data_IF_532238947432
#
_entry.id   IF_532238947432
#
_cell.length_a   1.000
_cell.length_b   1.000
_cell.length_c   1.000
_cell.angle_alpha   90.00
_cell.angle_beta   90.00
_cell.angle_gamma   90.00
#
_symmetry.space_group_name_H-M   'P 1'
#
loop_
_entity.id
_entity.type
_entity.pdbx_description
1 polymer ?
#
# COMPACT_ATOMS: atom_id res chain seq x y z
N UNK A 1 107.13 43.18 -12.65
CA UNK A 1 105.74 43.83 -12.64
C UNK A 1 105.00 43.24 -11.81
N UNK A 2 104.15 43.50 -11.24
CA UNK A 2 102.49 43.52 -11.00
C UNK A 2 102.99 41.96 -9.48
N UNK A 3 102.17 42.53 -8.41
CA UNK A 3 101.54 42.09 -7.34
C UNK A 3 100.13 41.58 -7.29
N UNK A 4 99.40 41.25 -6.42
CA UNK A 4 99.05 40.32 -5.90
C UNK A 4 97.44 39.64 -5.67
N UNK A 5 97.91 38.57 -4.75
CA UNK A 5 96.82 37.77 -3.92
C UNK A 5 95.32 37.20 -4.71
N UNK A 6 94.86 36.03 -3.85
CA UNK A 6 94.72 35.48 -3.05
C UNK A 6 93.44 34.26 -3.45
N UNK A 7 93.73 32.88 -2.64
CA UNK A 7 92.92 31.76 -2.30
C UNK A 7 91.51 31.51 -2.99
N UNK A 8 91.49 29.96 -2.48
CA UNK A 8 90.90 28.78 -3.10
C UNK A 8 89.76 28.50 -3.10
N UNK A 9 88.54 27.78 -3.80
CA UNK A 9 87.03 27.38 -3.60
C UNK A 9 86.89 25.84 -4.19
N UNK A 10 86.61 25.47 -3.14
CA UNK A 10 86.18 24.01 -3.14
C UNK A 10 84.83 23.57 -2.82
N UNK A 11 83.89 23.13 -3.72
CA UNK A 11 82.41 22.70 -3.42
C UNK A 11 82.01 21.94 -2.20
N UNK A 12 81.43 21.84 -1.88
CA UNK A 12 81.12 20.80 -0.55
C UNK A 12 79.67 19.98 -1.57
N UNK A 13 79.05 18.98 -0.62
CA UNK A 13 78.23 18.43 -1.59
C UNK A 13 76.66 18.64 -0.38
N UNK A 14 75.54 18.73 -1.31
CA UNK A 14 73.88 19.33 -0.66
C UNK A 14 73.88 18.10 0.32
N UNK A 15 73.17 18.44 1.49
CA UNK A 15 72.71 18.05 2.42
C UNK A 15 70.85 18.28 2.49
N UNK A 16 70.34 17.03 2.32
CA UNK A 16 69.10 16.90 2.55
C UNK A 16 68.15 17.26 3.97
N UNK A 17 67.18 18.30 3.98
CA UNK A 17 66.70 18.69 5.57
C UNK A 17 65.13 17.38 4.83
N UNK A 18 64.86 16.50 6.14
CA UNK A 18 63.32 15.82 6.21
C UNK A 18 62.89 16.93 7.18
N UNK A 19 61.80 17.16 6.92
CA UNK A 19 60.53 17.91 7.00
C UNK A 19 59.96 16.86 7.95
N UNK A 20 59.61 16.27 8.94
CA UNK A 20 58.55 16.10 9.24
C UNK A 20 57.18 16.13 9.55
N UNK A 21 56.16 16.38 8.53
CA UNK A 21 54.99 16.34 8.49
C UNK A 21 54.01 15.76 9.29
N UNK A 22 53.51 16.21 10.49
CA UNK A 22 52.76 15.69 11.08
C UNK A 22 51.10 15.82 10.48
N UNK A 23 50.20 14.73 10.60
CA UNK A 23 49.01 14.37 9.90
C UNK A 23 48.04 15.36 10.47
N UNK A 24 48.00 15.79 9.88
CA UNK A 24 46.41 16.90 9.88
C UNK A 24 45.48 15.90 10.17
N UNK A 25 44.92 15.80 10.88
CA UNK A 25 43.96 14.83 11.66
C UNK A 25 42.28 15.88 10.62
N UNK A 26 42.39 15.01 9.87
CA UNK A 26 41.15 14.84 8.82
C UNK A 26 39.52 14.83 9.97
N UNK A 27 39.44 16.04 10.07
CA UNK A 27 38.02 15.83 10.44
C UNK A 27 37.08 14.66 9.23
N UNK A 28 36.80 13.77 9.36
CA UNK A 28 35.96 13.07 8.83
C UNK A 28 34.50 13.78 9.23
N UNK A 29 33.99 14.67 8.73
CA UNK A 29 32.36 15.10 9.59
C UNK A 29 31.58 13.45 9.53
N UNK A 30 31.45 12.92 10.78
CA UNK A 30 30.57 11.89 10.66
C UNK A 30 29.30 12.68 10.02
N UNK A 31 28.67 12.05 8.95
CA UNK A 31 27.80 12.84 8.58
C UNK A 31 26.74 12.00 9.47
N UNK A 32 26.03 12.40 10.42
CA UNK A 32 25.06 11.75 11.43
C UNK A 32 24.01 10.89 10.47
N UNK A 33 24.35 9.47 11.01
CA UNK A 33 23.47 8.59 9.83
C UNK A 33 22.29 8.91 10.26
N UNK A 34 22.00 9.48 8.50
CA UNK A 34 20.49 10.05 8.40
C UNK A 34 19.29 8.60 8.79
N UNK A 35 18.74 8.79 9.56
CA UNK A 35 17.36 8.00 9.98
C UNK A 35 16.88 7.45 8.74
N UNK A 36 17.02 6.15 8.02
CA UNK A 36 16.09 5.54 7.25
C UNK A 36 15.15 4.65 7.50
N UNK A 37 14.06 4.76 7.50
CA UNK A 37 12.80 3.31 7.81
C UNK A 37 13.23 2.22 6.70
N UNK A 38 13.49 1.06 7.31
CA UNK A 38 14.21 -0.06 6.16
C UNK A 38 12.97 -0.71 6.03
N UNK A 39 11.63 -1.44 6.88
CA UNK A 39 10.70 -1.66 6.76
C UNK A 39 9.71 -1.66 6.39
N UNK A 40 8.97 -1.94 5.64
CA UNK A 40 7.61 -2.00 4.75
C UNK A 40 6.43 -1.51 5.90
N UNK A 41 6.41 -2.18 6.97
CA UNK A 41 5.49 -1.64 8.31
C UNK A 41 6.66 -0.84 9.13
N UNK A 42 6.06 0.13 9.71
CA UNK A 42 7.02 0.77 10.93
C UNK A 42 5.76 1.01 12.32
N UNK A 43 6.57 0.96 13.55
CA UNK A 43 5.80 1.01 14.61
C UNK A 43 5.70 2.65 14.74
N UNK A 44 5.15 3.06 15.71
CA UNK A 44 5.23 4.50 16.30
C UNK A 44 6.94 4.67 16.76
N UNK A 45 6.86 4.20 17.63
CA UNK A 45 8.33 4.27 18.30
C UNK A 45 9.29 4.50 16.94
N UNK A 46 9.83 3.77 16.18
CA UNK A 46 10.52 3.70 14.84
C UNK A 46 10.19 5.31 14.25
N UNK A 47 9.12 5.44 13.96
CA UNK A 47 8.42 6.39 13.16
C UNK A 47 8.77 8.11 14.19
N UNK A 48 8.44 7.93 15.05
CA UNK A 48 8.48 9.06 16.39
C UNK A 48 10.11 9.59 16.53
N UNK A 49 10.98 8.42 16.63
CA UNK A 49 12.48 8.34 16.67
C UNK A 49 12.91 9.14 15.37
N UNK A 50 12.81 9.02 13.83
CA UNK A 50 12.49 8.87 12.55
C UNK A 50 11.97 10.29 12.30
N UNK A 51 11.15 10.91 12.70
CA UNK A 51 10.64 12.35 12.72
C UNK A 51 11.40 13.42 13.66
N UNK A 52 11.82 12.79 14.49
CA UNK A 52 12.49 13.65 15.64
C UNK A 52 13.70 13.77 15.16
N UNK A 53 14.49 13.22 14.70
CA UNK A 53 15.80 12.90 13.98
C UNK A 53 15.83 13.59 12.50
N UNK A 54 14.61 13.93 11.42
CA UNK A 54 14.29 14.68 10.59
C UNK A 54 13.86 15.58 10.66
N UNK A 55 14.89 16.81 11.14
CA UNK A 55 14.92 18.21 10.99
C UNK A 55 14.50 18.61 9.74
N UNK A 56 13.01 19.00 9.87
CA UNK A 56 12.95 19.53 7.94
C UNK A 56 13.73 20.90 8.18
N UNK A 57 14.55 21.22 6.91
CA UNK A 57 15.06 23.08 7.04
C UNK A 57 15.21 23.42 5.87
N UNK A 58 14.83 24.24 5.15
CA UNK A 58 14.65 24.84 3.92
C UNK A 58 16.00 24.44 3.08
N UNK A 59 17.33 24.14 4.26
CA UNK A 59 19.04 24.30 3.95
C UNK A 59 18.81 22.57 3.48
N UNK A 60 18.27 21.62 4.43
CA UNK A 60 18.56 20.38 4.55
C UNK A 60 18.23 19.90 2.61
N UNK A 61 19.14 19.12 2.30
CA UNK A 61 18.95 18.41 1.48
C UNK A 61 18.76 16.83 1.08
N UNK A 62 18.84 16.31 2.94
CA UNK A 62 18.33 15.27 2.93
C UNK A 62 16.70 14.78 2.60
N UNK A 63 16.56 13.68 2.10
CA UNK A 63 15.22 12.87 2.10
C UNK A 63 14.22 13.53 3.33
N UNK A 64 13.21 13.55 3.06
CA UNK A 64 12.43 14.39 4.68
C UNK A 64 10.98 12.58 4.68
N UNK A 65 10.93 12.93 5.93
CA UNK A 65 9.79 11.52 6.09
C UNK A 65 8.55 12.48 5.92
N UNK A 66 7.89 12.17 5.22
CA UNK A 66 6.55 12.63 5.08
C UNK A 66 5.25 11.60 5.98
N UNK A 67 4.63 12.20 7.02
CA UNK A 67 4.04 11.27 7.10
C UNK A 67 2.21 11.41 6.15
N UNK A 68 1.67 10.63 5.78
CA UNK A 68 0.67 10.63 4.68
C UNK A 68 -1.27 9.59 5.23
N UNK A 69 -2.09 10.68 6.09
CA UNK A 69 -3.13 10.09 6.41
C UNK A 69 -3.98 9.67 4.81
N UNK A 70 -4.28 8.60 4.93
CA UNK A 70 -5.05 8.23 4.10
C UNK A 70 -6.21 7.53 4.33
N UNK A 71 -6.89 8.00 5.49
CA UNK A 71 -7.76 7.50 6.06
C UNK A 71 -9.22 7.95 5.63
N UNK A 72 -9.70 6.41 5.18
CA UNK A 72 -11.05 6.83 3.94
C UNK A 72 -12.37 5.90 4.84
N UNK A 73 -12.92 6.40 4.77
CA UNK A 73 -14.65 5.65 5.46
C UNK A 73 -15.51 5.13 4.31
N UNK A 74 -16.20 3.78 4.66
CA UNK A 74 -17.25 3.49 3.62
C UNK A 74 -18.53 4.07 3.30
N UNK A 75 -18.91 4.63 2.77
CA UNK A 75 -20.13 5.37 2.47
C UNK A 75 -21.52 5.15 3.13
N UNK A 76 -21.82 3.98 3.60
CA UNK A 76 -22.21 3.44 4.88
C UNK A 76 -21.87 3.41 6.18
N UNK A 77 -20.56 4.08 6.18
CA UNK A 77 -20.07 4.49 7.49
C UNK A 77 -21.37 5.06 8.52
N UNK A 78 -21.92 4.58 9.67
CA UNK A 78 -23.32 4.64 10.46
C UNK A 78 -23.21 6.26 10.64
N UNK A 79 -22.01 6.51 11.04
CA UNK A 79 -21.62 8.01 11.46
C UNK A 79 -21.18 9.16 10.42
N UNK A 80 -21.37 8.74 8.99
CA UNK A 80 -20.63 9.35 7.96
C UNK A 80 -19.55 10.13 7.54
N UNK A 81 -18.85 9.90 8.47
CA UNK A 81 -17.58 10.50 8.68
C UNK A 81 -16.97 10.53 7.19
N UNK A 82 -15.86 11.06 7.28
CA UNK A 82 -14.97 11.59 5.81
C UNK A 82 -13.64 11.46 6.55
N UNK A 83 -12.73 10.72 6.00
CA UNK A 83 -11.49 11.19 5.45
C UNK A 83 -10.59 12.37 6.31
N UNK A 84 -11.49 13.21 5.28
CA UNK A 84 -10.61 14.57 5.75
C UNK A 84 -10.94 15.19 7.40
N UNK A 85 -12.34 14.67 7.94
CA UNK A 85 -12.56 15.16 8.98
C UNK A 85 -11.83 14.49 9.92
N UNK A 86 -11.66 13.35 9.62
CA UNK A 86 -10.68 12.47 10.72
C UNK A 86 -9.52 12.86 10.66
N UNK A 87 -8.88 13.97 9.47
CA UNK A 87 -7.80 14.05 9.52
C UNK A 87 -7.54 15.31 10.17
N UNK A 88 -8.54 15.93 9.98
CA UNK A 88 -8.31 17.58 11.12
C UNK A 88 -8.93 17.18 12.34
N UNK A 89 -9.12 16.17 12.42
CA UNK A 89 -9.34 15.90 14.25
C UNK A 89 -8.35 15.61 14.91
N UNK A 90 -7.46 14.60 14.49
CA UNK A 90 -6.35 14.07 15.11
C UNK A 90 -5.11 13.70 13.65
N UNK A 91 -3.84 14.17 13.72
CA UNK A 91 -3.53 13.34 12.75
C UNK A 91 -1.79 13.99 13.82
N UNK A 92 -1.14 13.02 12.76
CA UNK A 92 0.57 13.18 12.93
C UNK A 92 0.77 14.50 12.42
N UNK A 93 1.85 15.16 13.22
CA UNK A 93 2.18 16.81 13.01
C UNK A 93 2.62 16.85 11.70
N UNK A 94 2.96 17.47 10.62
CA UNK A 94 2.85 18.20 9.63
C UNK A 94 2.98 16.97 8.55
N UNK A 95 1.58 16.48 9.10
CA UNK A 95 1.01 14.77 7.81
C UNK A 95 0.82 15.51 6.98
N UNK A 96 0.03 14.53 5.70
CA UNK A 96 -0.45 15.22 4.48
C UNK A 96 -1.61 14.36 4.60
N UNK A 97 -3.03 14.84 3.72
CA UNK A 97 -3.82 13.93 3.43
C UNK A 97 -4.41 13.22 1.95
N UNK A 98 -3.83 12.24 1.85
CA UNK A 98 -4.28 11.63 1.06
C UNK A 98 -5.79 11.21 0.71
N UNK A 99 -6.41 12.30 -0.68
CA UNK A 99 -7.59 11.80 -0.79
C UNK A 99 -8.01 10.61 -1.89
N UNK A 100 -8.26 8.89 -0.92
CA UNK A 100 -8.47 7.95 -1.96
C UNK A 100 -9.85 7.97 -2.74
N UNK A 101 -10.65 9.05 -2.97
CA UNK A 101 -11.71 9.46 -3.27
C UNK A 101 -11.39 10.26 -4.41
N UNK A 102 -10.52 11.67 -4.42
CA UNK A 102 -9.96 12.25 -5.47
C UNK A 102 -8.93 12.04 -6.16
N UNK A 103 -8.13 10.78 -5.94
CA UNK A 103 -7.02 10.54 -6.49
C UNK A 103 -7.29 8.98 -7.22
N UNK A 104 -7.95 8.66 -7.87
CA UNK A 104 -8.09 7.55 -8.69
C UNK A 104 -8.50 7.82 -9.75
N UNK A 105 -8.54 6.95 -10.75
CA UNK A 105 -9.25 6.95 -12.23
C UNK A 105 -11.22 7.63 -12.13
N UNK A 106 -10.89 8.37 -13.09
CA UNK A 106 -12.36 9.51 -12.78
C UNK A 106 -12.96 8.91 -13.96
N UNK A 107 -12.22 8.28 -14.95
CA UNK A 107 -13.16 7.94 -16.15
C UNK A 107 -13.05 6.16 -16.05
N UNK A 108 -12.89 5.57 -15.15
CA UNK A 108 -13.53 4.21 -14.67
C UNK A 108 -14.92 4.43 -13.94
N UNK A 109 -15.80 3.45 -14.92
CA UNK A 109 -17.29 3.26 -13.78
C UNK A 109 -16.97 2.53 -12.69
N UNK A 110 -15.66 1.89 -12.03
CA UNK A 110 -15.60 1.12 -11.15
C UNK A 110 -14.97 2.11 -10.00
N UNK A 111 -15.14 1.86 -8.71
CA UNK A 111 -14.27 2.87 -7.59
C UNK A 111 -13.45 1.94 -6.96
N UNK A 112 -12.63 3.42 -6.78
CA UNK A 112 -10.74 3.23 -6.43
C UNK A 112 -10.05 2.68 -7.66
N UNK A 113 -10.07 2.39 -8.54
CA UNK A 113 -8.96 2.19 -9.76
C UNK A 113 -7.81 3.50 -9.84
N UNK A 114 -6.95 2.75 -9.62
CA UNK A 114 -5.88 3.27 -9.59
C UNK A 114 -5.66 4.39 -10.64
N UNK A 115 -5.36 5.53 -10.34
CA UNK A 115 -5.46 6.68 -11.33
C UNK A 115 -4.29 6.65 -11.99
N UNK A 116 -4.42 7.55 -13.32
CA UNK A 116 -3.40 7.79 -14.38
C UNK A 116 -2.19 7.78 -13.80
N UNK A 117 -0.66 8.08 -14.61
CA UNK A 117 0.40 8.19 -14.06
C UNK A 117 0.17 9.99 -13.84
N UNK A 118 0.17 10.68 -15.13
CA UNK A 118 -0.53 12.17 -14.73
C UNK A 118 -1.21 12.46 -13.59
N UNK A 119 -1.70 12.25 -13.26
CA UNK A 119 -3.15 12.52 -11.94
C UNK A 119 -2.20 11.62 -10.78
N UNK A 120 -1.58 10.87 -10.76
CA UNK A 120 -0.65 10.34 -9.44
C UNK A 120 0.32 11.48 -9.37
N UNK A 121 0.91 11.94 -10.28
CA UNK A 121 2.09 12.75 -10.49
C UNK A 121 1.42 14.30 -9.67
N UNK A 122 0.46 14.62 -10.37
CA UNK A 122 -0.27 15.97 -9.93
C UNK A 122 -0.33 15.89 -8.78
N UNK A 123 -0.89 14.74 -7.91
CA UNK A 123 -1.69 14.67 -6.83
C UNK A 123 -0.17 14.76 -5.71
N UNK A 124 0.64 13.78 -5.80
CA UNK A 124 1.69 13.91 -4.95
C UNK A 124 2.66 15.30 -5.23
N UNK A 125 2.53 16.12 -6.03
CA UNK A 125 3.28 17.42 -6.20
C UNK A 125 1.99 18.57 -5.52
N UNK A 126 0.75 18.87 -5.70
CA UNK A 126 0.18 19.15 -4.91
C UNK A 126 -0.01 18.53 -2.91
N UNK A 127 -0.07 17.54 -2.96
CA UNK A 127 1.08 16.88 -1.42
C UNK A 127 1.95 17.33 -1.30
N UNK A 128 2.85 18.26 -1.51
CA UNK A 128 3.89 18.98 -1.64
C UNK A 128 5.25 17.74 -1.91
N UNK A 129 4.93 16.71 -1.69
CA UNK A 129 5.51 15.18 -2.34
C UNK A 129 6.81 15.06 -3.39
N UNK A 130 8.16 15.04 -2.55
CA UNK A 130 9.44 14.86 -3.73
C UNK A 130 9.35 13.19 -3.86
N UNK A 131 10.02 12.78 -5.05
CA UNK A 131 10.36 11.55 -5.25
C UNK A 131 11.51 10.59 -4.39
N UNK A 132 12.13 11.54 -3.83
CA UNK A 132 13.25 10.82 -2.72
C UNK A 132 12.60 10.77 -1.42
N UNK A 133 11.76 11.61 -1.09
CA UNK A 133 10.61 11.61 0.71
C UNK A 133 10.95 10.29 0.49
N UNK A 134 10.66 9.70 1.92
CA UNK A 134 10.35 8.62 2.64
C UNK A 134 8.72 9.04 3.57
N UNK A 135 7.92 8.07 2.76
CA UNK A 135 5.84 8.38 2.74
C UNK A 135 5.86 7.17 3.70
N UNK A 136 5.42 7.72 4.91
CA UNK A 136 5.04 6.94 6.01
C UNK A 136 2.89 7.30 6.10
N UNK A 137 2.49 6.09 5.18
CA UNK A 137 1.37 5.91 4.85
C UNK A 137 0.68 5.52 6.26
N UNK A 138 -0.35 6.14 7.05
CA UNK A 138 -1.39 5.68 7.70
C UNK A 138 -2.80 5.94 7.95
N UNK A 139 -3.53 5.48 8.53
CA UNK A 139 -5.57 5.53 8.57
C UNK A 139 -5.67 6.30 10.51
N UNK A 140 -6.91 6.65 10.37
CA UNK A 140 -7.12 7.17 11.80
C UNK A 140 -7.26 6.20 12.58
N UNK A 141 -7.49 6.71 14.09
CA UNK A 141 -7.19 5.87 14.92
C UNK A 141 -8.62 5.12 15.39
N UNK A 142 -9.70 5.06 14.99
CA UNK A 142 -10.85 4.45 14.97
C UNK A 142 -10.66 3.27 13.73
N UNK A 143 -10.16 3.71 12.56
CA UNK A 143 -9.78 2.77 11.73
C UNK A 143 -8.72 1.64 11.86
N UNK A 144 -7.45 1.89 12.10
CA UNK A 144 -6.56 1.47 12.72
C UNK A 144 -5.41 1.12 11.29
N UNK A 145 -5.98 -0.18 11.25
CA UNK A 145 -5.50 -0.32 9.39
C UNK A 145 -6.52 -0.82 8.41
N UNK A 146 -6.74 -0.02 7.08
CA UNK A 146 -8.08 -0.06 6.66
C UNK A 146 -7.46 0.58 4.57
N UNK A 147 -7.10 1.61 4.66
CA UNK A 147 -7.19 2.24 3.46
C UNK A 147 -5.78 2.66 3.66
N UNK A 148 -5.01 2.97 4.48
CA UNK A 148 -3.22 3.21 4.35
C UNK A 148 -2.78 2.00 3.56
N UNK A 149 -2.56 0.72 3.77
CA UNK A 149 -1.98 -0.09 2.74
C UNK A 149 -2.03 -0.20 1.32
N UNK A 150 -3.65 0.49 0.92
CA UNK A 150 -3.94 1.05 -0.89
C UNK A 150 -3.09 1.95 -1.12
N UNK A 151 -2.89 3.04 -0.11
CA UNK A 151 -2.23 4.23 -0.63
C UNK A 151 -1.00 3.78 -0.55
N UNK A 152 -0.14 3.19 0.46
CA UNK A 152 1.08 2.36 -0.21
C UNK A 152 1.70 1.61 -1.28
N UNK A 153 0.24 0.98 -1.09
CA UNK A 153 0.85 -0.05 -2.51
C UNK A 153 0.50 0.39 -3.66
N UNK A 154 -0.54 1.49 -3.80
CA UNK A 154 -0.41 2.86 -5.58
C UNK A 154 0.80 3.46 -5.23
N UNK A 155 1.46 3.82 -4.60
CA UNK A 155 2.58 4.22 -4.10
C UNK A 155 3.79 4.05 -4.57
N UNK A 156 3.69 2.28 -4.26
CA UNK A 156 4.88 1.56 -4.42
C UNK A 156 4.61 1.34 -6.31
N UNK A 157 3.69 0.34 -6.71
CA UNK A 157 3.21 0.29 -7.92
C UNK A 157 3.78 1.48 -8.99
N UNK A 158 3.67 2.40 -8.76
CA UNK A 158 4.34 4.02 -9.17
C UNK A 158 5.58 3.94 -9.28
N UNK A 159 6.12 3.28 -7.97
CA UNK A 159 7.64 3.16 -8.40
C UNK A 159 8.19 4.22 -7.27
N UNK A 160 6.92 4.78 -6.21
CA UNK A 160 8.21 5.57 -4.93
C UNK A 160 8.98 4.79 -4.67
N UNK A 161 9.85 4.94 -4.10
CA UNK A 161 11.07 4.50 -3.66
C UNK A 161 11.45 3.82 -2.06
N UNK A 162 10.69 4.88 -0.94
CA UNK A 162 10.55 4.58 0.28
C UNK A 162 9.11 4.45 1.08
N UNK A 163 8.69 3.97 0.74
CA UNK A 163 7.28 3.89 1.26
C UNK A 163 6.93 2.87 2.22
N UNK A 164 6.68 3.22 3.44
CA UNK A 164 6.40 2.69 3.96
C UNK A 164 4.47 2.55 5.23
N UNK A 165 4.25 1.52 6.03
CA UNK A 165 2.68 1.74 6.37
C UNK A 165 2.90 2.05 7.98
N UNK A 166 2.69 2.83 8.74
CA UNK A 166 2.41 2.78 10.33
C UNK A 166 1.66 1.63 10.76
N UNK A 167 1.90 0.99 11.85
CA UNK A 167 1.48 0.11 12.34
C UNK A 167 0.78 0.38 14.08
N UNK A 168 0.38 1.33 13.98
CA UNK A 168 -0.89 2.11 13.24
C UNK A 168 -0.95 2.93 13.92
N UNK A 169 -1.77 4.05 13.09
CA UNK A 169 -2.09 5.49 14.41
C UNK A 169 -2.57 5.82 15.13
N UNK A 170 -3.91 4.53 15.83
CA UNK A 170 -4.40 3.82 16.83
C UNK A 170 -3.43 3.71 18.27
N UNK A 171 -2.60 2.65 18.11
CA UNK A 171 -1.09 2.82 18.74
C UNK A 171 -0.05 4.58 18.77
N UNK A 172 0.09 4.77 17.28
CA UNK A 172 0.66 6.21 17.86
C UNK A 172 -0.01 7.16 19.13
N UNK A 173 -1.63 7.22 19.15
CA UNK A 173 -2.24 8.12 19.90
C UNK A 173 -2.15 7.43 21.30
N UNK A 174 -2.81 5.52 21.36
CA UNK A 174 -2.45 5.44 22.79
C UNK A 174 -1.13 5.48 23.28
N UNK A 175 -0.25 5.31 22.91
CA UNK A 175 1.37 5.61 23.02
C UNK A 175 1.56 6.65 23.43
N UNK A 176 0.65 8.42 23.17
CA UNK A 176 1.00 9.24 23.78
C UNK A 176 2.23 9.76 22.94
N UNK A 177 2.14 9.74 21.86
CA UNK A 177 3.18 9.99 20.61
C UNK A 177 2.30 11.97 19.97
N UNK A 178 3.15 12.79 19.79
CA UNK A 178 2.71 14.02 19.25
C UNK A 178 1.53 13.83 18.00
N UNK A 179 0.30 14.63 18.53
CA UNK A 179 -0.53 14.57 17.60
C UNK A 179 -0.75 16.42 16.87
N UNK A 180 -1.12 16.92 16.00
CA UNK A 180 -1.84 18.04 15.33
C UNK A 180 -3.86 17.95 15.54
N UNK A 181 -3.87 18.78 15.40
CA UNK A 181 -5.63 19.27 15.10
C UNK A 181 -5.81 20.42 14.27
N UNK A 182 -7.23 20.93 13.57
CA UNK A 182 -7.67 22.31 13.20
C UNK A 182 -6.97 22.13 11.80
N UNK A 183 -7.32 23.08 11.10
CA UNK A 183 -6.76 22.70 9.60
C UNK A 183 -5.32 22.72 9.32
N UNK A 184 -4.97 22.14 8.45
CA UNK A 184 -4.04 21.69 8.03
C UNK A 184 -3.23 22.86 7.68
N UNK A 185 -1.63 23.30 8.05
CA UNK A 185 -1.07 24.24 6.81
C UNK A 185 -1.19 23.91 5.63
N UNK A 186 -1.04 25.25 4.52
CA UNK A 186 -0.40 25.35 3.25
C UNK A 186 0.75 24.30 3.02
N UNK A 187 0.93 23.67 1.93
CA UNK A 187 2.20 22.82 1.53
C UNK A 187 2.57 23.48 0.02
N UNK A 188 3.70 23.50 -0.10
CA UNK A 188 4.05 24.10 -0.87
C UNK A 188 3.97 22.89 -2.13
N UNK A 189 3.44 22.85 -3.48
CA UNK A 189 3.28 22.13 -4.09
C UNK A 189 4.72 22.16 -5.27
N UNK A 190 4.98 20.82 -5.48
CA UNK A 190 6.09 20.32 -6.03
C UNK A 190 6.23 19.61 -7.47
N UNK A 191 6.95 19.61 -8.21
CA UNK A 191 7.12 19.11 -9.41
C UNK A 191 7.49 17.42 -8.95
N UNK A 192 6.17 16.87 -9.32
CA UNK A 192 6.78 14.97 -9.55
C UNK A 192 7.07 14.39 -10.63
N UNK A 193 8.23 13.86 -10.96
CA UNK A 193 8.07 13.56 -12.35
C UNK A 193 6.81 12.38 -12.37
N UNK A 194 6.61 12.38 -13.84
CA UNK A 194 5.35 11.18 -14.32
C UNK A 194 6.23 9.89 -14.20
N UNK A 195 5.48 8.83 -13.46
CA UNK A 195 6.17 7.64 -13.31
C UNK A 195 5.55 6.68 -14.20
N UNK A 196 5.74 5.88 -14.30
CA UNK A 196 5.39 4.81 -15.19
C UNK A 196 5.01 3.30 -14.04
N UNK A 197 3.64 3.08 -14.42
CA UNK A 197 3.06 1.93 -13.38
C UNK A 197 3.77 0.34 -14.01
N UNK A 198 3.89 0.09 -12.62
CA UNK A 198 4.58 -1.75 -12.75
C UNK A 198 3.31 -2.47 -12.84
N UNK A 199 2.85 -2.64 -14.17
CA UNK A 199 1.84 -3.68 -14.33
C UNK A 199 2.45 -4.94 -14.19
N UNK A 200 3.17 -5.62 -13.59
CA UNK A 200 3.28 -6.80 -12.98
C UNK A 200 2.74 -6.76 -11.71
N UNK A 201 2.53 -5.90 -11.03
CA UNK A 201 1.92 -5.69 -9.78
C UNK A 201 -0.16 -5.78 -9.70
N UNK A 202 -0.34 -5.37 -11.16
CA UNK A 202 -1.76 -4.96 -10.71
C UNK A 202 -2.47 -5.98 -12.06
N UNK A 203 -3.17 -6.73 -11.54
CA UNK A 203 -4.27 -8.25 -11.92
C UNK A 203 -5.06 -7.21 -12.99
N UNK A 204 -5.45 -7.36 -14.23
CA UNK A 204 -6.48 -6.73 -15.04
C UNK A 204 -7.68 -7.48 -15.08
N UNK A 205 -8.96 -7.57 -15.69
CA UNK A 205 -10.09 -8.43 -15.84
C UNK A 205 -9.88 -9.04 -16.58
N UNK A 206 -9.18 -8.91 -17.87
CA UNK A 206 -9.33 -9.37 -19.00
C UNK A 206 -8.18 -10.60 -18.59
N UNK A 207 -6.88 -10.55 -17.80
CA UNK A 207 -6.29 -11.48 -17.75
C UNK A 207 -6.36 -12.46 -16.86
N UNK A 208 -7.23 -12.06 -15.46
CA UNK A 208 -7.92 -12.55 -14.61
C UNK A 208 -8.97 -13.86 -14.93
N UNK A 209 -9.89 -13.26 -15.39
CA UNK A 209 -10.75 -13.93 -16.26
C UNK A 209 -10.40 -15.32 -17.56
N UNK A 210 -9.10 -14.97 -18.30
CA UNK A 210 -8.40 -15.81 -19.04
C UNK A 210 -7.74 -16.81 -18.60
N UNK A 211 -7.35 -16.61 -17.36
CA UNK A 211 -7.13 -17.38 -16.21
C UNK A 211 -7.83 -18.58 -15.73
N UNK A 212 -8.94 -17.67 -15.20
CA UNK A 212 -10.41 -18.37 -14.52
C UNK A 212 -10.60 -19.56 -15.40
N UNK A 213 -10.78 -19.32 -17.16
CA UNK A 213 -11.01 -19.48 -18.02
C UNK A 213 -11.01 -21.26 -18.34
N UNK A 214 -9.19 -21.16 -17.90
CA UNK A 214 -8.53 -22.64 -17.91
C UNK A 214 -8.23 -22.82 -16.40
N UNK A 215 -9.00 -22.53 -15.68
CA UNK A 215 -8.77 -23.45 -13.94
C UNK A 215 -8.72 -25.06 -14.25
N UNK A 216 -9.62 -25.64 -14.95
CA UNK A 216 -9.88 -26.92 -15.41
C UNK A 216 -8.85 -27.70 -16.39
N UNK A 217 -7.80 -26.94 -16.68
CA UNK A 217 -6.73 -27.42 -17.30
C UNK A 217 -5.59 -27.84 -16.71
N UNK A 218 -5.41 -29.02 -16.67
CA UNK A 218 -4.15 -29.23 -15.64
C UNK A 218 -3.01 -29.03 -16.07
N UNK A 219 -2.83 -28.40 -17.24
CA UNK A 219 -1.51 -27.59 -17.78
C UNK A 219 -1.15 -26.06 -17.94
N UNK A 220 -2.51 -25.64 -16.75
CA UNK A 220 -2.23 -24.41 -16.63
C UNK A 220 -1.63 -24.12 -15.51
N UNK A 221 -1.08 -22.64 -15.63
CA UNK A 221 -0.26 -21.88 -14.65
C UNK A 221 -1.00 -21.65 -13.32
N UNK A 222 -0.58 -22.08 -12.12
CA UNK A 222 -1.64 -22.04 -11.09
C UNK A 222 -1.65 -20.68 -10.51
N UNK A 223 -2.85 -20.17 -9.72
CA UNK A 223 -3.22 -19.19 -9.62
C UNK A 223 -4.32 -19.17 -8.10
N UNK A 224 -3.34 -18.53 -6.98
CA UNK A 224 -4.24 -18.33 -5.83
C UNK A 224 -4.68 -16.92 -5.81
N UNK A 225 -6.36 -17.11 -5.71
CA UNK A 225 -7.33 -15.50 -5.66
C UNK A 225 -7.35 -15.14 -4.00
N UNK A 226 -7.10 -14.48 -3.08
CA UNK A 226 -7.16 -14.00 -2.00
C UNK A 226 -8.28 -12.74 -1.79
N UNK A 227 -9.58 -12.82 -0.99
CA UNK A 227 -10.63 -12.00 -1.13
C UNK A 227 -10.83 -11.68 0.03
N UNK A 228 -10.36 -10.64 0.35
CA UNK A 228 -10.62 -9.81 1.72
C UNK A 228 -11.83 -9.29 2.17
N UNK A 229 -12.53 -10.04 1.65
CA UNK A 229 -14.05 -9.84 2.22
C UNK A 229 -14.80 -10.08 2.99
N UNK A 230 -15.63 -10.06 4.02
CA UNK A 230 -16.20 -11.09 5.29
C UNK A 230 -16.43 -12.40 4.22
N UNK A 231 -16.61 -13.05 5.42
CA UNK A 231 -17.00 -14.71 4.60
C UNK A 231 -18.50 -14.76 4.35
N UNK A 232 -19.55 -13.88 5.03
CA UNK A 232 -20.96 -13.83 4.67
C UNK A 232 -20.79 -13.40 2.88
N UNK A 233 -20.39 -11.93 3.13
CA UNK A 233 -20.63 -11.83 1.45
C UNK A 233 -19.77 -12.54 0.31
N UNK A 234 -18.32 -13.13 0.55
CA UNK A 234 -17.70 -14.35 -0.02
C UNK A 234 -18.44 -15.71 -0.27
N UNK A 235 -19.21 -15.73 0.74
CA UNK A 235 -20.06 -16.97 0.16
C UNK A 235 -21.38 -16.77 -0.37
N UNK A 236 -21.77 -15.05 -0.44
CA UNK A 236 -23.06 -14.51 -1.17
C UNK A 236 -24.48 -14.85 -0.21
N UNK A 237 -23.93 -15.00 1.11
CA UNK A 237 -25.10 -14.89 2.58
C UNK A 237 -25.41 -13.22 2.74
N UNK A 238 -24.32 -12.79 2.22
CA UNK A 238 -24.73 -10.82 2.85
C UNK A 238 -24.47 -10.34 1.54
N UNK A 239 -25.43 -8.95 1.80
CA UNK A 239 -25.67 -8.18 0.31
C UNK A 239 -24.19 -7.46 0.26
N UNK A 240 -23.53 -6.94 -1.09
CA UNK A 240 -22.55 -6.25 -1.40
C UNK A 240 -22.59 -4.45 -0.15
N UNK A 241 -22.23 -3.93 -0.22
CA UNK A 241 -22.55 -2.95 0.56
C UNK A 241 -23.02 -1.48 -0.53
N UNK A 242 -22.80 -1.21 -1.42
CA UNK A 242 -22.77 -0.31 -2.38
C UNK A 242 -24.30 -0.60 -3.32
N UNK A 243 -25.14 -0.15 -2.80
CA UNK A 243 -26.37 -0.13 -3.45
C UNK A 243 -26.27 0.29 -4.44
N UNK A 244 -26.96 0.13 -6.25
CA UNK A 244 -27.42 1.08 -6.70
C UNK A 244 -26.23 0.81 -7.83
N UNK A 245 -25.33 0.14 -7.65
CA UNK A 245 -24.17 -0.45 -9.09
C UNK A 245 -25.15 -1.62 -9.70
N UNK A 246 -26.06 -1.19 -11.14
CA UNK A 246 -26.46 -1.97 -11.47
C UNK A 246 -25.79 -3.19 -11.89
N UNK A 247 -25.72 -4.35 -11.87
CA UNK A 247 -25.13 -5.23 -12.52
C UNK A 247 -25.52 -4.43 -13.83
N UNK A 248 -24.03 -5.22 -15.26
CA UNK A 248 -24.37 -4.56 -16.58
C UNK A 248 -25.28 -5.51 -17.24
N UNK A 249 -25.53 -6.58 -16.63
CA UNK A 249 -26.78 -7.25 -16.81
C UNK A 249 -28.30 -7.18 -16.56
N UNK A 250 -28.42 -5.82 -15.68
CA UNK A 250 -29.77 -4.94 -15.93
C UNK A 250 -30.07 -4.03 -16.72
N UNK A 251 -28.66 -3.87 -17.85
CA UNK A 251 -29.30 -3.01 -18.90
C UNK A 251 -29.82 -3.49 -20.36
N UNK A 252 -29.73 -4.60 -20.14
CA UNK A 252 -30.11 -5.29 -21.88
C UNK A 252 -31.76 -5.63 -21.85
N UNK A 253 -32.82 -5.36 -20.67
CA UNK A 253 -34.10 -5.17 -20.49
C UNK A 253 -34.57 -4.39 -20.23
N UNK A 254 -35.07 -3.23 -21.29
CA UNK A 254 -35.62 -2.04 -21.29
C UNK A 254 -37.10 -2.06 -20.14
N UNK A 255 -37.92 -2.69 -20.00
CA UNK A 255 -39.21 -2.90 -19.99
C UNK A 255 -39.54 -4.34 -18.34
N UNK A 256 -38.40 -4.44 -17.95
CA UNK A 256 -38.19 -4.75 -16.40
C UNK A 256 -37.96 -3.40 -15.04
N UNK A 257 -38.58 -2.47 -14.78
CA UNK A 257 -37.90 -1.95 -14.13
C UNK A 257 -37.67 -2.74 -12.69
N UNK A 258 -38.35 -3.84 -12.42
CA UNK A 258 -38.15 -4.03 -11.40
C UNK A 258 -36.72 -5.02 -11.51
N UNK A 259 -35.64 -4.90 -12.31
CA UNK A 259 -34.52 -5.39 -11.61
C UNK A 259 -33.62 -4.57 -11.48
N UNK A 260 -33.96 -2.87 -11.76
CA UNK A 260 -33.16 -1.92 -11.33
C UNK A 260 -32.88 -2.10 -9.69
N UNK A 261 -33.27 -2.41 -9.06
CA UNK A 261 -33.10 -2.70 -7.44
C UNK A 261 -32.34 -4.36 -6.97
N UNK A 262 -31.77 -4.75 -7.62
CA UNK A 262 -30.73 -6.22 -7.41
C UNK A 262 -29.65 -5.21 -7.63
N UNK A 263 -28.93 -4.81 -6.60
CA UNK A 263 -27.60 -4.60 -5.95
C UNK A 263 -26.62 -5.44 -6.53
N UNK A 264 -24.86 -5.17 -7.10
CA UNK A 264 -24.11 -6.11 -7.20
C UNK A 264 -24.08 -7.33 -6.32
N UNK A 265 -24.56 -8.93 -7.45
CA UNK A 265 -24.51 -9.83 -6.49
C UNK A 265 -23.14 -10.03 -5.89
N UNK A 266 -23.97 -11.14 -4.57
CA UNK A 266 -22.43 -11.46 -3.96
C UNK A 266 -22.26 -12.73 -4.29
N UNK A 267 -20.66 -13.00 -3.61
CA UNK A 267 -20.21 -14.40 -4.16
C UNK A 267 -19.15 -14.22 -4.33
N UNK A 268 -17.98 -15.26 -4.88
CA UNK A 268 -16.70 -15.30 -5.05
C UNK A 268 -16.52 -15.64 -6.33
N UNK A 269 -15.11 -15.75 -6.92
CA UNK A 269 -14.50 -15.84 -7.81
C UNK A 269 -14.49 -17.46 -8.09
N UNK A 270 -14.28 -18.44 -8.90
CA UNK A 270 -14.09 -19.74 -8.74
C UNK A 270 -12.47 -20.44 -8.09
N UNK A 271 -12.19 -20.98 -7.27
CA UNK A 271 -11.50 -21.34 -6.54
C UNK A 271 -10.58 -20.44 -5.90
N UNK A 272 -11.12 -18.69 -5.72
CA UNK A 272 -10.98 -18.04 -4.42
C UNK A 272 -10.76 -18.49 -3.18
N UNK A 273 -10.11 -17.92 -2.01
CA UNK A 273 -9.80 -18.59 -0.72
C UNK A 273 -10.41 -17.28 0.15
N UNK A 274 -11.06 -17.12 0.70
CA UNK A 274 -11.53 -16.34 1.56
C UNK A 274 -10.19 -16.10 2.95
N UNK A 275 -10.06 -14.79 2.97
CA UNK A 275 -9.06 -14.36 3.94
C UNK A 275 -9.54 -12.99 4.36
N UNK A 276 -10.91 -12.76 5.14
CA UNK A 276 -10.95 -11.46 5.71
C UNK A 276 -10.47 -10.94 6.24
N UNK A 277 -9.90 -9.75 5.76
CA UNK A 277 -8.67 -8.44 6.24
C UNK A 277 -9.23 -8.22 7.71
N UNK A 278 -9.96 -8.41 8.43
CA UNK A 278 -10.21 -8.27 10.00
C UNK A 278 -9.39 -9.36 10.57
N UNK A 279 -8.99 -10.52 9.95
CA UNK A 279 -8.17 -11.57 10.55
C UNK A 279 -6.81 -11.14 10.67
N UNK A 280 -6.80 -10.29 9.68
CA UNK A 280 -5.02 -10.12 9.74
C UNK A 280 -4.90 -9.01 10.76
N UNK A 281 -5.49 -8.35 11.48
CA UNK A 281 -5.37 -7.38 12.28
C UNK A 281 -6.13 -7.70 13.77
N UNK A 282 -5.21 -7.11 14.75
CA UNK A 282 -5.77 -7.62 15.99
C UNK A 282 -7.20 -6.67 15.82
N UNK A 283 -8.06 -7.44 16.73
CA UNK A 283 -9.30 -6.34 17.16
C UNK A 283 -9.49 -5.56 18.11
N UNK A 284 -8.24 -5.75 19.15
CA UNK A 284 -8.09 -4.93 20.40
C UNK A 284 -7.18 -3.84 19.34
N UNK A 285 -5.75 -3.80 19.12
CA UNK A 285 -4.79 -3.08 18.97
C UNK A 285 -5.15 -2.07 17.37
N UNK A 286 -5.90 -2.78 16.63
CA UNK A 286 -6.43 -2.61 15.22
C UNK A 286 -4.87 -2.57 14.54
N UNK A 287 -3.83 -3.05 14.94
CA UNK A 287 -2.33 -3.57 13.99
C UNK A 287 -2.48 -4.75 13.51
N UNK A 288 -1.97 -5.15 12.68
CA UNK A 288 -1.59 -5.91 12.24
C UNK A 288 -0.96 -7.48 13.26
N UNK A 289 -1.62 -8.63 12.53
CA UNK A 289 -0.77 -9.45 13.42
C UNK A 289 0.49 -9.83 13.36
N UNK A 290 1.39 -10.32 14.33
CA UNK A 290 2.49 -10.67 14.27
C UNK A 290 3.01 -11.62 13.14
N UNK A 291 3.84 -11.36 12.57
CA UNK A 291 4.64 -12.18 11.02
C UNK A 291 4.47 -13.58 11.26
N UNK A 292 5.02 -14.04 12.45
CA UNK A 292 4.49 -15.68 12.84
C UNK A 292 3.02 -16.13 13.22
N UNK A 293 2.18 -14.94 13.50
CA UNK A 293 0.64 -15.31 13.12
C UNK A 293 0.21 -15.03 12.39
N UNK A 294 0.33 -14.51 11.16
CA UNK A 294 0.16 -14.08 9.99
C UNK A 294 0.75 -14.90 9.18
N UNK A 295 1.83 -15.59 8.95
CA UNK A 295 2.35 -16.66 8.10
C UNK A 295 1.83 -18.02 8.89
N UNK A 296 1.61 -17.93 10.07
CA UNK A 296 0.51 -19.34 10.17
C UNK A 296 -0.74 -19.82 9.67
N UNK A 297 -1.38 -18.07 9.76
CA UNK A 297 -2.76 -18.14 9.24
C UNK A 297 -2.86 -18.05 8.40
N UNK A 298 -1.71 -17.93 6.99
CA UNK A 298 -1.92 -18.07 5.50
C UNK A 298 -1.73 -19.44 4.71
N UNK A 299 -0.60 -20.19 5.88
CA UNK A 299 -0.60 -21.71 5.72
C UNK A 299 -1.86 -22.42 6.15
N UNK A 300 -2.63 -22.23 7.07
CA UNK A 300 -3.69 -22.51 7.39
C UNK A 300 -5.17 -22.83 6.63
N UNK A 301 -4.63 -21.34 5.69
CA UNK A 301 -5.58 -21.06 4.75
C UNK A 301 -5.12 -22.25 3.47
N UNK A 302 -4.09 -22.89 3.40
CA UNK A 302 -3.71 -23.59 2.51
C UNK A 302 -3.11 -22.82 1.24
N UNK A 303 -2.21 -21.41 1.64
CA UNK A 303 -1.83 -20.44 0.81
C UNK A 303 -0.49 -20.76 0.50
N UNK A 304 -0.03 -21.14 -0.55
CA UNK A 304 1.26 -21.30 -0.82
C UNK A 304 1.97 -20.56 -1.26
N UNK A 305 3.25 -20.29 -0.96
CA UNK A 305 4.25 -19.19 -1.03
C UNK A 305 4.72 -19.05 -2.39
N UNK A 306 5.10 -20.33 -2.96
CA UNK A 306 5.63 -20.89 -4.17
C UNK A 306 4.80 -20.66 -5.43
N UNK A 307 3.16 -20.15 -5.25
CA UNK A 307 2.58 -19.96 -6.72
C UNK A 307 2.24 -18.30 -6.86
N UNK A 308 1.72 -17.85 -8.36
CA UNK A 308 1.22 -16.86 -7.87
C UNK A 308 0.11 -16.58 -7.73
N UNK A 309 0.22 -15.47 -6.80
CA UNK A 309 -1.15 -14.67 -5.46
C UNK A 309 -1.41 -13.71 -5.98
N UNK A 310 -2.91 -13.44 -6.38
CA UNK A 310 -3.83 -12.19 -6.30
C UNK A 310 -4.51 -11.88 -5.29
N UNK A 311 -4.33 -10.59 -5.00
CA UNK A 311 -4.86 -10.01 -3.94
C UNK A 311 -6.39 -9.48 -4.51
N UNK A 312 -7.39 -9.53 -3.73
CA UNK A 312 -8.35 -8.97 -4.56
C UNK A 312 -9.79 -8.73 -3.34
N UNK A 313 -10.92 -7.93 -3.10
CA UNK A 313 -11.60 -7.64 -2.28
C UNK A 313 -12.77 -7.17 -3.17
N UNK A 314 -13.66 -5.58 -2.14
CA UNK A 314 -14.61 -5.49 -2.94
C UNK A 314 -14.41 -4.45 -4.31
N UNK A 315 -13.73 -3.59 -3.63
CA UNK A 315 -12.70 -2.09 -4.62
C UNK A 315 -11.45 -2.28 -4.72
N UNK A 316 -10.81 -3.23 -4.72
CA UNK A 316 -8.91 -3.22 -4.43
C UNK A 316 -8.29 -2.45 -3.30
N UNK A 317 -9.22 -1.95 -2.33
CA UNK A 317 -8.79 -1.15 -1.15
C UNK A 317 -8.31 -2.51 -0.20
N UNK A 318 -9.27 -3.06 0.90
CA UNK A 318 -8.75 -4.10 1.58
C UNK A 318 -7.65 -5.02 1.29
N UNK A 319 -7.66 -5.60 -0.33
CA UNK A 319 -6.80 -6.55 -1.06
C UNK A 319 -5.68 -5.77 -0.46
N UNK A 320 -5.02 -4.84 -0.85
CA UNK A 320 -3.55 -4.37 -0.43
C UNK A 320 -3.21 -4.51 0.97
N UNK A 321 -4.35 -4.70 2.18
CA UNK A 321 -4.37 -5.33 3.48
C UNK A 321 -3.75 -6.99 3.34
N UNK A 322 -4.15 -7.54 2.71
CA UNK A 322 -3.04 -8.98 2.68
C UNK A 322 -2.29 -8.65 1.82
N UNK A 323 -2.14 -7.66 1.01
CA UNK A 323 -0.73 -7.65 0.30
C UNK A 323 0.49 -7.16 1.35
N UNK A 324 0.15 -6.41 1.99
CA UNK A 324 0.75 -5.98 3.26
C UNK A 324 1.06 -6.85 4.41
N UNK A 325 -0.11 -7.72 4.61
CA UNK A 325 -0.01 -8.83 5.42
C UNK A 325 1.33 -10.23 5.02
N UNK A 326 0.78 -10.02 3.77
CA UNK A 326 1.61 -11.19 2.85
C UNK A 326 3.38 -10.93 3.02
N UNK A 327 3.51 -9.81 3.04
CA UNK A 327 4.85 -9.13 3.15
C UNK A 327 5.61 -8.88 4.77
N UNK A 328 4.39 -8.83 5.18
CA UNK A 328 4.88 -8.89 7.12
C UNK A 328 5.48 -10.11 6.93
N UNK A 329 4.19 -11.27 6.64
CA UNK A 329 4.78 -12.51 7.00
C UNK A 329 5.74 -13.25 6.18
N UNK A 330 6.34 -12.52 5.52
CA UNK A 330 7.87 -13.20 4.73
C UNK A 330 7.36 -13.64 3.43
N UNK A 331 6.57 -13.62 2.58
CA UNK A 331 5.86 -13.94 1.25
C UNK A 331 6.63 -13.58 0.29
N UNK A 332 7.12 -14.32 -1.24
CA UNK A 332 8.11 -13.32 -1.85
C UNK A 332 7.20 -12.57 -2.52
N UNK A 333 7.47 -11.09 -2.87
CA UNK A 333 6.85 -10.37 -3.30
C UNK A 333 6.52 -10.61 -5.03
N UNK A 334 7.58 -11.23 -5.77
CA UNK A 334 8.01 -11.86 -6.98
C UNK A 334 6.13 -13.15 -7.09
N UNK A 335 5.43 -12.48 -7.97
CA UNK A 335 4.36 -13.06 -8.92
C UNK A 335 3.27 -12.72 -7.28
N UNK A 336 2.79 -11.41 -7.09
CA UNK A 336 1.72 -10.77 -6.42
C UNK A 336 1.28 -9.80 -7.61
N UNK A 337 0.16 -10.18 -7.47
CA UNK A 337 -0.38 -8.72 -7.74
C UNK A 337 -1.75 -8.41 -7.55
N UNK A 338 -2.56 -7.37 -7.42
CA UNK A 338 -3.63 -6.82 -6.41
C UNK A 338 -4.67 -7.03 -7.93
N UNK A 339 -5.44 -7.41 -7.68
CA UNK A 339 -6.54 -7.32 -8.81
C UNK A 339 -7.94 -5.73 -8.59
N UNK A 340 -7.25 -4.96 -8.91
CA UNK A 340 -7.76 -3.92 -8.94
C UNK A 340 -8.81 -3.47 -8.66
N UNK A 341 -9.61 -3.85 -10.05
CA UNK A 341 -11.36 -3.52 -10.10
C UNK A 341 -11.93 -4.57 -9.30
N UNK A 342 -11.59 -5.29 -8.84
CA UNK A 342 -11.87 -6.19 -7.41
C UNK A 342 -13.37 -7.33 -7.57
N UNK A 343 -14.42 -7.47 -7.19
CA UNK A 343 -15.63 -8.08 -7.00
C UNK A 343 -16.23 -7.09 -7.59
N UNK A 344 -16.07 -5.16 -7.54
CA UNK A 344 -17.35 -4.41 -8.45
C UNK A 344 -17.06 -4.28 -9.73
N UNK A 345 -15.80 -4.64 -10.36
CA UNK A 345 -15.73 -4.55 -11.54
C UNK A 345 -15.93 -6.21 -12.03
N UNK A 346 -15.87 -7.47 -11.46
CA UNK A 346 -15.86 -8.55 -11.45
C UNK A 346 -17.55 -9.02 -11.92
N UNK A 347 -18.11 -8.82 -10.76
CA UNK A 347 -19.20 -9.00 -10.86
C UNK A 347 -20.23 -8.38 -11.94
N UNK A 348 -19.85 -6.98 -12.34
CA UNK A 348 -20.69 -6.78 -13.55
C UNK A 348 -19.81 -6.96 -14.56
N UNK A 349 -19.13 -6.97 -15.17
CA UNK A 349 -18.40 -7.55 -16.09
C UNK A 349 -18.87 -9.00 -16.91
N UNK A 350 -18.60 -10.23 -15.81
CA UNK A 350 -19.18 -11.55 -15.81
C UNK A 350 -20.28 -11.95 -16.46
N UNK A 351 -20.16 -12.00 -17.83
CA UNK A 351 -21.56 -12.74 -17.53
C UNK A 351 -22.97 -13.81 -17.31
N UNK A 352 -23.59 -14.10 -17.13
CA UNK A 352 -24.01 -15.38 -16.57
C UNK A 352 -23.88 -16.71 -16.83
N UNK A 353 -23.95 -16.81 -18.06
CA UNK A 353 -23.70 -17.71 -18.50
C UNK A 353 -22.42 -18.65 -18.87
N UNK A 354 -21.22 -17.83 -18.43
CA UNK A 354 -20.12 -17.96 -17.67
C UNK A 354 -20.04 -18.45 -16.52
N UNK A 355 -20.85 -18.95 -15.89
CA UNK A 355 -20.93 -19.55 -14.60
C UNK A 355 -19.60 -19.17 -13.43
N UNK A 356 -19.22 -18.08 -13.91
CA UNK A 356 -17.73 -17.69 -13.10
C UNK A 356 -18.19 -17.40 -11.74
N UNK A 357 -19.31 -17.23 -11.01
CA UNK A 357 -19.70 -16.62 -9.59
C UNK A 357 -20.22 -17.46 -8.80
N UNK A 358 -19.55 -17.90 -8.08
CA UNK A 358 -19.45 -19.06 -7.08
C UNK A 358 -20.14 -18.80 -6.03
N UNK A 359 -21.30 -19.11 -5.15
CA UNK A 359 -22.38 -19.00 -4.09
C UNK A 359 -21.88 -20.25 -3.54
N UNK A 360 -21.39 -20.36 -2.30
CA UNK A 360 -21.27 -21.63 -1.03
C UNK A 360 -22.63 -21.56 -0.42
N UNK A 361 -23.84 -22.67 -0.78
CA UNK A 361 -25.00 -22.21 -0.07
C UNK A 361 -24.79 -23.09 1.44
N UNK A 362 -25.83 -22.91 2.22
CA UNK A 362 -25.53 -24.20 3.77
C UNK A 362 -25.45 -25.23 2.77
N UNK A 363 -24.83 -26.39 3.26
CA UNK A 363 -25.31 -27.36 3.18
C UNK A 363 -26.51 -28.09 3.26
N UNK A 364 -27.00 -28.19 2.15
CA UNK A 364 -28.20 -28.85 1.74
C UNK A 364 -27.77 -30.29 2.53
N UNK A 365 -27.99 -31.00 4.06
CA UNK A 365 -28.06 -32.10 4.51
C UNK A 365 -28.98 -33.14 3.49
N UNK A 366 -28.44 -33.35 2.38
CA UNK A 366 -29.50 -34.54 2.08
C UNK A 366 -30.18 -35.45 3.07
N UNK A 367 -31.25 -35.65 3.14
CA UNK A 367 -32.18 -36.37 3.67
C UNK A 367 -31.81 -37.32 3.18
N UNK A 368 -31.38 -38.11 3.73
CA UNK A 368 -31.05 -39.79 4.18
C UNK A 368 -32.48 -40.02 4.89
N UNK A 369 -33.44 -40.64 4.42
CA UNK A 369 -34.43 -41.48 4.82
C UNK A 369 -35.22 -41.63 3.80
N UNK A 370 -34.98 -43.12 3.38
CA UNK A 370 -35.41 -44.58 3.93
C UNK A 370 -36.45 -44.65 3.69
N UNK A 371 -36.37 -45.40 2.34
CA UNK A 371 -37.35 -46.48 2.12
C UNK A 371 -37.90 -47.52 3.32
N UNK A 372 -39.26 -47.22 3.98
CA UNK A 372 -40.19 -48.50 3.90
C UNK A 372 -40.73 -49.47 3.28
#
# INVERSE_FOLDING_TARGET
>A
MRLPASRPFIRPPTCASRFVLTPQRRWRSEESPQYSLNNYLVTPHELDLALKKNVHSKLSTAPRIIPLCASWYMPNDPKKRTGLQAFKESRIPRARFFDLDAIKDDQSPYPHMLPTPERFAEAMGELGIRRDDSVVVYDSSDLGIFSAPRVAWTLRVFGHPAVHILNNYKLWVDQGYPTESGEPQPVEAVTYPVPTLDSSKVMTFEELKAKLEKRDDPDAEPLQILDARSEGRWKGKEPEPRPGIPSLQCREKPDHAADLHLGLPSGHMPNSINIPFSDLISARTKAFLPADELRMYFELKNVDPKKPIVSSCGTGVTAAVIDAALTEAGYPEEGRRLYDGSWTEYAQRVKPEEKLIFKTGPIKKEEANGKK
#
